data_IF_631242474472
#
_entry.id   IF_631242474472
#
_cell.length_a   1.000
_cell.length_b   1.000
_cell.length_c   1.000
_cell.angle_alpha   90.00
_cell.angle_beta   90.00
_cell.angle_gamma   90.00
#
_symmetry.space_group_name_H-M   'P 1'
#
loop_
_entity.id
_entity.type
_entity.pdbx_description
1 polymer ?
#
# COMPACT_ATOMS: atom_id res chain seq x y z
N UNK A 1 -26.56 -24.76 -18.49
CA UNK A 1 -25.48 -23.44 -18.43
C UNK A 1 -24.86 -23.91 -17.36
N UNK A 2 -23.61 -23.69 -17.26
CA UNK A 2 -23.19 -23.88 -16.67
C UNK A 2 -23.21 -22.68 -14.66
N UNK A 3 -23.65 -23.28 -13.55
CA UNK A 3 -22.93 -22.10 -12.34
C UNK A 3 -22.50 -23.17 -11.60
N UNK A 4 -20.70 -22.11 -11.98
CA UNK A 4 -19.71 -22.96 -11.14
C UNK A 4 -20.12 -22.33 -9.77
N UNK A 5 -19.62 -23.34 -8.74
CA UNK A 5 -19.69 -23.22 -7.42
C UNK A 5 -18.78 -21.82 -7.03
N UNK A 6 -19.64 -20.96 -6.35
CA UNK A 6 -19.04 -19.84 -5.54
C UNK A 6 -18.82 -20.51 -4.53
N UNK A 7 -17.60 -21.39 -4.01
CA UNK A 7 -17.09 -21.66 -2.84
C UNK A 7 -17.33 -20.73 -1.41
N UNK A 8 -18.47 -20.90 -0.84
CA UNK A 8 -19.18 -20.11 0.75
C UNK A 8 -17.84 -20.86 1.60
N UNK A 9 -16.72 -20.04 1.47
CA UNK A 9 -15.25 -19.94 2.30
C UNK A 9 -14.28 -18.64 1.96
N UNK A 10 -15.11 -17.52 1.54
CA UNK A 10 -14.33 -16.44 1.39
C UNK A 10 -14.29 -15.68 2.49
N UNK A 11 -12.76 -16.06 3.27
CA UNK A 11 -12.79 -15.09 4.21
C UNK A 11 -13.32 -13.27 3.48
N UNK A 12 -14.22 -12.67 4.35
CA UNK A 12 -14.32 -11.58 3.96
C UNK A 12 -13.29 -10.75 4.25
N UNK A 13 -12.40 -10.18 2.73
CA UNK A 13 -11.46 -9.43 2.75
C UNK A 13 -11.85 -8.10 3.93
N UNK A 14 -11.53 -8.42 5.13
CA UNK A 14 -11.60 -7.27 6.13
C UNK A 14 -11.33 -5.88 5.75
N UNK A 15 -10.24 -5.89 5.46
CA UNK A 15 -9.87 -4.84 4.69
C UNK A 15 -10.23 -3.79 3.63
N UNK A 16 -10.92 -4.94 2.40
CA UNK A 16 -11.90 -4.12 1.59
C UNK A 16 -13.30 -3.99 2.17
N UNK A 17 -13.51 -4.62 3.57
CA UNK A 17 -14.88 -3.56 3.68
C UNK A 17 -14.82 -2.66 4.77
N UNK A 18 -13.29 -1.91 5.32
CA UNK A 18 -13.69 -0.73 5.41
C UNK A 18 -13.85 0.30 4.63
N UNK A 19 -14.60 1.13 5.44
CA UNK A 19 -14.94 2.45 4.40
C UNK A 19 -13.55 3.40 4.03
N UNK A 20 -13.56 3.87 2.72
CA UNK A 20 -12.44 4.56 2.30
C UNK A 20 -11.61 5.81 3.24
N UNK A 21 -12.95 5.75 4.01
CA UNK A 21 -11.84 7.11 4.73
C UNK A 21 -10.80 6.79 5.74
N UNK A 22 -11.38 5.35 6.01
CA UNK A 22 -10.42 4.76 7.43
C UNK A 22 -8.98 3.88 6.34
N UNK A 23 -9.35 3.99 5.29
CA UNK A 23 -8.17 3.09 4.50
C UNK A 23 -7.03 4.65 4.25
N UNK A 24 -7.68 5.44 4.09
CA UNK A 24 -7.15 7.29 3.92
C UNK A 24 -6.21 7.78 4.60
N UNK A 25 -7.15 7.31 6.36
CA UNK A 25 -6.31 7.54 7.70
C UNK A 25 -5.24 6.65 7.89
N UNK A 26 -5.46 5.19 7.33
CA UNK A 26 -4.29 4.14 7.53
C UNK A 26 -2.78 4.67 6.23
N UNK A 27 -3.52 4.99 5.40
CA UNK A 27 -2.35 5.32 4.00
C UNK A 27 -1.48 6.28 4.37
N UNK A 28 -2.34 7.54 5.29
CA UNK A 28 -1.85 9.03 5.60
C UNK A 28 -0.64 8.85 6.79
N UNK A 29 -0.34 7.52 7.91
CA UNK A 29 0.41 7.41 8.28
C UNK A 29 2.01 6.69 7.71
N UNK A 30 1.68 6.09 6.74
CA UNK A 30 2.84 5.60 5.77
C UNK A 30 3.80 6.26 4.97
N UNK A 31 4.54 6.00 4.47
CA UNK A 31 5.21 6.57 3.49
C UNK A 31 4.83 6.13 2.08
N UNK A 32 5.24 6.48 0.96
CA UNK A 32 4.60 6.37 -0.33
C UNK A 32 5.36 4.56 -0.67
N UNK A 33 6.67 4.18 -0.23
CA UNK A 33 6.50 2.97 -0.43
C UNK A 33 5.69 1.91 0.46
N UNK A 34 5.90 2.23 1.54
CA UNK A 34 5.16 1.25 2.49
C UNK A 34 3.78 1.42 2.02
N UNK A 35 2.96 2.34 1.54
CA UNK A 35 2.00 2.27 0.52
C UNK A 35 1.52 1.40 0.33
N UNK A 36 2.51 1.44 -1.23
CA UNK A 36 2.89 0.55 -2.51
C UNK A 36 2.85 -0.74 -1.58
N UNK A 37 3.66 -1.58 -0.65
CA UNK A 37 3.71 -2.21 0.07
C UNK A 37 2.54 -3.00 0.24
N UNK A 38 1.55 -2.27 0.94
CA UNK A 38 0.41 -2.59 1.87
C UNK A 38 -1.09 -2.63 0.63
N UNK A 39 -0.45 -3.11 -0.41
CA UNK A 39 -1.30 -2.73 -1.68
C UNK A 39 -1.60 -4.55 -1.91
N UNK A 40 -0.86 -4.97 -1.49
CA UNK A 40 -0.95 -6.22 -1.76
C UNK A 40 -2.28 -7.08 -1.00
N UNK A 41 -3.01 -6.15 0.27
CA UNK A 41 -3.66 -6.78 1.29
C UNK A 41 -5.06 -6.58 0.78
N UNK A 42 -5.59 -5.92 -0.49
CA UNK A 42 -6.57 -5.70 -0.98
C UNK A 42 -6.56 -4.77 -2.10
N UNK A 43 -7.35 -5.23 -3.05
CA UNK A 43 -7.23 -4.84 -5.02
C UNK A 43 -8.19 -3.25 -4.32
N UNK A 44 -8.71 -2.87 -3.42
CA UNK A 44 -9.43 -1.28 -3.09
C UNK A 44 -7.77 -0.68 -2.33
N UNK A 45 -7.35 -1.04 -1.74
CA UNK A 45 -5.47 -0.80 -1.49
C UNK A 45 -5.16 -0.23 -2.78
N UNK A 46 -5.08 -0.71 -3.01
CA UNK A 46 -4.27 -0.86 -4.76
C UNK A 46 -4.72 0.12 -5.60
N UNK A 47 -6.00 0.56 -5.40
CA UNK A 47 -6.84 1.85 -5.84
C UNK A 47 -7.27 2.97 -5.27
N UNK A 48 -6.81 3.10 -3.74
CA UNK A 48 -6.95 4.20 -3.26
C UNK A 48 -5.74 4.94 -2.75
N UNK A 49 -4.63 3.93 -2.71
CA UNK A 49 -3.28 4.64 -2.90
C UNK A 49 -2.94 5.66 -3.79
N UNK A 50 -3.07 5.64 -5.01
CA UNK A 50 -3.38 6.34 -6.07
C UNK A 50 -3.80 7.76 -6.19
N UNK A 51 -5.20 7.86 -5.13
CA UNK A 51 -6.04 8.74 -4.74
C UNK A 51 -5.51 9.38 -3.48
N UNK A 52 -4.80 9.00 -2.99
CA UNK A 52 -4.30 9.47 -1.76
C UNK A 52 -3.66 10.79 -2.23
N UNK A 53 -3.89 12.22 -1.28
CA UNK A 53 -3.45 13.06 -1.76
C UNK A 53 -1.48 13.04 -0.79
N UNK A 54 -1.57 12.64 0.09
CA UNK A 54 -0.55 12.49 1.02
C UNK A 54 1.10 10.98 0.87
N UNK A 55 1.44 11.24 -0.05
CA UNK A 55 2.40 10.55 0.03
C UNK A 55 3.89 11.11 0.37
N UNK A 56 4.16 10.47 1.48
CA UNK A 56 5.70 10.69 1.82
C UNK A 56 6.81 10.08 0.91
N UNK A 57 7.73 11.16 0.37
CA UNK A 57 8.95 10.24 -0.22
C UNK A 57 9.74 10.34 0.47
N UNK A 58 10.09 8.91 0.86
CA UNK A 58 11.78 9.38 1.72
C UNK A 58 12.69 8.95 0.62
N UNK A 59 13.25 10.21 0.53
CA UNK A 59 14.31 9.98 -0.66
C UNK A 59 15.76 9.51 0.14
N UNK A 60 15.85 9.59 1.44
CA UNK A 60 17.01 9.19 1.67
C UNK A 60 17.28 7.71 1.47
N UNK A 61 16.10 6.63 1.03
CA UNK A 61 16.46 5.96 0.58
C UNK A 61 16.60 5.29 -0.30
N UNK A 62 16.74 6.71 -1.43
CA UNK A 62 17.22 6.70 -2.74
C UNK A 62 18.56 7.24 -3.29
N UNK A 63 19.09 8.22 -2.29
CA UNK A 63 20.47 8.76 -2.09
C UNK A 63 21.30 7.90 -1.35
N UNK A 64 22.05 6.93 -2.75
CA UNK A 64 23.17 6.50 -2.34
C UNK A 64 24.31 7.29 -1.05
N UNK A 65 24.41 7.12 0.28
CA UNK A 65 25.43 7.93 1.13
C UNK A 65 27.05 7.96 -0.29
N UNK A 66 26.90 9.04 -0.82
CA UNK A 66 28.50 9.50 -1.45
C UNK A 66 29.24 9.35 -0.31
N UNK A 67 29.26 8.17 0.33
CA UNK A 67 30.55 8.23 1.41
C UNK A 67 31.93 8.58 0.62
N UNK A 68 31.91 9.98 1.54
CA UNK A 68 33.47 10.08 0.77
C UNK A 68 34.21 9.73 1.11
N UNK A 69 35.09 9.14 0.10
CA UNK A 69 36.46 8.01 -0.22
C UNK A 69 37.57 8.99 0.58
N UNK A 70 37.53 8.53 1.95
CA UNK A 70 39.07 8.77 3.03
C UNK A 70 39.36 7.75 2.74
N UNK A 71 40.27 7.76 1.49
CA UNK A 71 41.39 7.08 1.64
C UNK A 71 42.57 8.74 1.22
N UNK A 72 43.29 8.29 2.50
CA UNK A 72 44.44 8.90 2.96
C UNK A 72 45.27 7.76 3.42
#
# INVERSE_FOLDING_TARGET
MEQAGKSMRGEMDRISSLPDCLIHLTLSFLTAQEAVQTCVLSKRWKNLWTTSPFLNFDLRKFLCDDKPDDSE
#
